data_IF_888757770555
#
_entry.id   IF_888757770555
#
_cell.length_a   1.000
_cell.length_b   1.000
_cell.length_c   1.000
_cell.angle_alpha   90.00
_cell.angle_beta   90.00
_cell.angle_gamma   90.00
#
_symmetry.space_group_name_H-M   'P 1'
#
loop_
_entity.id
_entity.type
_entity.pdbx_description
1 polymer ?
#
# COMPACT_ATOMS: atom_id res chain seq x y z
N UNK A 1 -5.86 0.35 -16.19
CA UNK A 1 -4.35 0.57 -16.67
C UNK A 1 -4.07 -0.91 -15.47
N UNK A 2 -3.11 -1.91 -16.57
CA UNK A 2 -1.82 -2.54 -15.72
C UNK A 2 -0.51 -2.12 -15.52
N UNK A 3 0.13 -2.37 -14.15
CA UNK A 3 1.66 -1.82 -14.51
C UNK A 3 2.15 -2.73 -13.67
N UNK A 4 3.35 -3.38 -13.66
CA UNK A 4 3.91 -4.12 -12.67
C UNK A 4 2.96 -5.30 -11.55
N UNK A 5 1.72 -5.54 -12.50
CA UNK A 5 1.01 -6.71 -11.79
C UNK A 5 -0.40 -5.96 -10.97
N UNK A 6 -0.39 -4.95 -11.36
CA UNK A 6 -0.91 -4.26 -10.37
C UNK A 6 -2.01 -3.42 -11.36
N UNK A 7 -3.27 -3.69 -10.88
CA UNK A 7 -4.13 -2.74 -11.75
C UNK A 7 -4.78 -1.63 -11.09
N UNK A 8 -4.87 -0.56 -11.98
CA UNK A 8 -5.24 1.00 -11.77
C UNK A 8 -6.45 0.59 -11.88
N UNK A 9 -7.61 1.03 -11.23
CA UNK A 9 -8.83 1.49 -11.79
C UNK A 9 -9.63 2.41 -11.30
N UNK A 10 -10.31 3.67 -12.20
CA UNK A 10 -10.94 4.96 -11.56
C UNK A 10 -11.99 5.24 -11.69
N UNK A 11 -12.72 6.18 -11.33
CA UNK A 11 -14.22 6.64 -11.20
C UNK A 11 -13.89 7.71 -12.54
N UNK A 12 -15.04 8.18 -13.25
CA UNK A 12 -14.92 9.16 -14.26
C UNK A 12 -14.91 10.34 -14.10
N UNK A 13 -14.44 10.56 -12.53
CA UNK A 13 -14.14 11.58 -12.16
C UNK A 13 -12.58 11.80 -11.68
N UNK A 14 -11.90 11.24 -11.87
CA UNK A 14 -9.80 10.79 -11.95
C UNK A 14 -9.78 11.19 -13.11
N UNK A 15 -8.94 12.03 -13.06
CA UNK A 15 -8.04 12.38 -14.45
C UNK A 15 -7.50 11.37 -15.21
N UNK A 16 -7.33 11.39 -16.40
CA UNK A 16 -6.50 10.51 -17.18
C UNK A 16 -5.01 10.77 -17.17
N UNK A 17 -4.73 11.95 -16.81
CA UNK A 17 -3.06 12.18 -16.25
C UNK A 17 -3.24 11.63 -14.80
N UNK A 18 -3.59 12.09 -13.66
CA UNK A 18 -3.48 11.11 -12.51
C UNK A 18 -3.20 9.98 -12.86
N UNK A 19 -4.06 8.84 -13.04
CA UNK A 19 -3.86 7.68 -13.47
C UNK A 19 -2.51 7.14 -14.25
N UNK A 20 -2.23 8.00 -15.15
CA UNK A 20 -1.48 7.52 -15.91
C UNK A 20 0.14 8.08 -14.76
N UNK A 21 0.20 9.12 -13.83
CA UNK A 21 1.44 9.22 -13.09
C UNK A 21 1.18 8.57 -12.05
N UNK A 22 -0.03 7.97 -11.56
CA UNK A 22 0.29 6.70 -10.34
C UNK A 22 0.79 5.45 -11.15
N UNK A 23 0.65 5.18 -12.26
CA UNK A 23 1.23 4.07 -13.06
C UNK A 23 2.50 4.02 -13.78
N UNK A 24 3.18 5.41 -13.97
CA UNK A 24 4.41 5.96 -14.01
C UNK A 24 5.48 5.67 -12.65
N UNK A 25 4.56 6.27 -11.32
CA UNK A 25 5.33 6.12 -10.33
C UNK A 25 5.51 4.38 -9.53
N UNK A 26 4.58 3.57 -10.23
CA UNK A 26 4.56 2.19 -9.79
C UNK A 26 6.08 1.34 -10.88
N UNK A 27 6.00 1.89 -11.96
CA UNK A 27 6.81 1.16 -12.46
C UNK A 27 8.04 2.37 -12.31
N UNK A 28 8.34 3.25 -11.67
CA UNK A 28 9.50 3.90 -11.33
C UNK A 28 10.11 3.18 -9.84
N UNK A 29 9.17 2.60 -9.09
CA UNK A 29 9.44 1.79 -8.04
C UNK A 29 9.70 0.48 -8.20
N UNK A 30 9.82 -0.32 -9.15
CA UNK A 30 10.15 -1.56 -10.08
C UNK A 30 11.53 -1.29 -10.99
N UNK A 31 12.01 0.38 -10.85
CA UNK A 31 13.18 0.03 -12.05
C UNK A 31 14.11 -0.91 -11.79
N UNK A 32 14.33 -1.39 -12.51
CA UNK A 32 15.87 -2.58 -12.17
C UNK A 32 17.08 -1.16 -11.70
N UNK A 33 17.92 -2.31 -10.62
CA UNK A 33 19.16 -1.07 -10.77
C UNK A 33 20.05 -2.50 -10.54
N UNK A 34 21.81 -1.86 -10.31
CA UNK A 34 22.75 -3.09 -10.06
C UNK A 34 22.44 -3.99 -9.17
N UNK A 35 22.07 -3.26 -7.89
CA UNK A 35 21.74 -4.49 -6.39
C UNK A 35 20.44 -5.06 -6.35
N UNK A 36 19.69 -4.79 -7.53
CA UNK A 36 18.20 -5.36 -7.72
C UNK A 36 18.31 -6.82 -7.49
N UNK A 37 17.85 -7.73 -6.15
CA UNK A 37 17.31 -9.07 -6.15
C UNK A 37 16.48 -9.24 -7.55
N UNK A 38 16.64 -9.68 -8.40
CA UNK A 38 16.22 -9.96 -9.96
C UNK A 38 14.91 -11.05 -9.29
N UNK A 39 15.39 -11.61 -9.00
CA UNK A 39 14.47 -13.28 -8.86
C UNK A 39 13.37 -12.95 -7.81
N UNK A 40 13.92 -12.14 -6.83
CA UNK A 40 12.62 -11.81 -5.50
C UNK A 40 11.80 -10.90 -6.25
N UNK A 41 12.47 -9.86 -7.24
CA UNK A 41 11.43 -8.62 -7.61
C UNK A 41 10.46 -9.73 -8.87
N UNK A 42 11.02 -10.27 -9.40
CA UNK A 42 10.25 -11.09 -10.52
C UNK A 42 8.90 -12.27 -9.78
N UNK A 43 9.06 -12.98 -8.48
CA UNK A 43 8.45 -13.29 -7.39
C UNK A 43 7.33 -12.15 -7.28
N UNK A 44 7.87 -11.18 -6.79
CA UNK A 44 6.76 -10.30 -6.00
C UNK A 44 5.71 -9.82 -7.19
N UNK A 45 6.20 -9.24 -8.35
CA UNK A 45 5.62 -9.11 -9.53
C UNK A 45 4.58 -10.17 -9.32
N UNK A 46 5.06 -11.17 -10.06
CA UNK A 46 4.00 -12.92 -10.08
C UNK A 46 3.12 -12.50 -9.20
N UNK A 47 3.29 -12.49 -8.00
CA UNK A 47 2.40 -12.87 -6.95
C UNK A 47 1.27 -11.38 -6.88
N UNK A 48 1.67 -10.08 -6.85
CA UNK A 48 0.59 -9.21 -7.49
C UNK A 48 -0.12 -9.39 -8.90
N UNK A 49 0.18 -10.14 -9.40
CA UNK A 49 -0.84 -10.49 -10.41
C UNK A 49 -1.67 -11.62 -9.76
N UNK A 50 -0.62 -12.71 -9.85
CA UNK A 50 -1.41 -13.93 -8.86
C UNK A 50 -2.80 -13.53 -8.43
N UNK A 51 -2.40 -13.08 -7.56
CA UNK A 51 -3.29 -12.66 -6.57
C UNK A 51 -4.54 -10.89 -6.58
N UNK A 52 -4.54 -10.85 -8.03
CA UNK A 52 -4.90 -10.05 -8.85
C UNK A 52 -5.51 -8.47 -8.24
N UNK A 53 -4.28 -8.05 -7.25
CA UNK A 53 -4.16 -6.73 -7.09
C UNK A 53 -4.44 -5.59 -7.48
N UNK A 54 -5.56 -4.95 -7.23
CA UNK A 54 -5.99 -3.77 -7.93
C UNK A 54 -6.22 -2.49 -6.72
N UNK A 55 -6.20 -1.18 -7.34
CA UNK A 55 -5.48 -0.10 -6.71
C UNK A 55 -6.81 0.59 -7.09
N UNK A 56 -7.96 1.06 -6.58
CA UNK A 56 -8.37 2.17 -6.74
C UNK A 56 -8.91 3.60 -6.68
N UNK A 57 -8.89 4.45 -8.08
CA UNK A 57 -8.62 5.98 -7.60
C UNK A 57 -9.95 6.36 -7.60
N UNK A 58 -9.91 7.42 -6.69
CA UNK A 58 -11.13 8.10 -6.20
C UNK A 58 -10.82 9.55 -6.35
N UNK A 59 -11.60 10.52 -6.61
CA UNK A 59 -11.27 12.22 -6.49
C UNK A 59 -11.87 13.13 -5.04
N UNK A 60 -11.11 13.46 -4.70
CA UNK A 60 -11.12 14.26 -3.04
C UNK A 60 -10.75 12.90 -2.21
N UNK A 61 -11.00 13.14 -0.35
CA UNK A 61 -11.18 13.13 0.68
C UNK A 61 -12.49 13.31 0.81
N UNK A 62 -13.63 13.32 0.52
CA UNK A 62 -15.52 13.29 0.67
C UNK A 62 -15.80 12.67 -0.12
N UNK A 63 -15.38 11.54 -0.76
CA UNK A 63 -16.07 10.46 -1.80
C UNK A 63 -17.26 9.35 -1.32
N UNK A 64 -18.23 9.24 -1.80
CA UNK A 64 -18.70 8.37 -1.50
C UNK A 64 -19.23 7.61 -2.29
N UNK A 65 -20.16 6.35 -2.24
CA UNK A 65 -20.51 5.32 -3.32
C UNK A 65 -21.63 5.70 -3.18
N UNK A 66 -22.48 5.41 -4.52
CA UNK A 66 -24.16 6.02 -4.87
C UNK A 66 -24.65 4.62 -4.51
N UNK A 67 -25.63 4.53 -4.14
CA UNK A 67 -26.38 2.83 -3.78
C UNK A 67 -26.45 2.33 -5.27
N UNK A 68 -26.16 2.42 -6.29
CA UNK A 68 -26.19 1.62 -7.42
C UNK A 68 -24.15 1.08 -7.75
N UNK A 69 -23.55 1.39 -7.09
CA UNK A 69 -21.85 1.20 -7.18
C UNK A 69 -21.64 0.33 -5.92
N UNK A 70 -22.79 0.67 -5.05
CA UNK A 70 -21.84 -0.77 -3.82
C UNK A 70 -21.88 -2.36 -4.27
N UNK A 71 -22.81 -2.59 -4.79
CA UNK A 71 -23.41 -4.06 -5.18
C UNK A 71 -21.68 -4.03 -6.13
N UNK A 72 -21.28 -3.02 -7.00
CA UNK A 72 -20.41 -3.08 -8.10
C UNK A 72 -18.90 -3.35 -7.52
N UNK A 73 -19.20 -2.34 -6.19
CA UNK A 73 -17.53 -2.40 -5.50
C UNK A 73 -17.45 -4.10 -4.50
N UNK A 74 -18.50 -4.44 -4.04
CA UNK A 74 -18.86 -5.49 -3.18
C UNK A 74 -18.20 -7.15 -4.05
N UNK A 75 -18.74 -7.03 -4.91
CA UNK A 75 -18.15 -8.05 -6.22
C UNK A 75 -16.87 -7.67 -6.74
N UNK A 76 -15.92 -6.57 -6.68
CA UNK A 76 -14.18 -6.14 -6.91
C UNK A 76 -14.00 -6.81 -6.07
N UNK A 77 -14.29 -6.41 -4.85
CA UNK A 77 -13.60 -6.92 -3.58
C UNK A 77 -13.60 -8.22 -3.48
N UNK A 78 -14.44 -8.69 -3.45
CA UNK A 78 -14.46 -9.89 -3.56
C UNK A 78 -13.87 -11.32 -4.18
N UNK A 79 -13.18 -10.65 -5.56
CA UNK A 79 -12.97 -11.05 -6.95
C UNK A 79 -11.13 -10.49 -6.82
N UNK A 80 -10.57 -9.48 -6.57
CA UNK A 80 -9.34 -8.58 -6.00
C UNK A 80 -9.25 -8.12 -4.70
N UNK A 81 -7.82 -7.85 -4.60
CA UNK A 81 -7.05 -7.86 -3.46
C UNK A 81 -6.71 -6.57 -3.82
N UNK A 82 -7.77 -5.61 -2.84
CA UNK A 82 -7.67 -4.20 -2.70
C UNK A 82 -7.17 -4.22 -1.30
N UNK A 83 -6.13 -3.27 -0.94
CA UNK A 83 -5.80 -2.92 0.64
C UNK A 83 -6.23 -1.39 0.73
N UNK A 84 -6.24 -0.50 0.12
CA UNK A 84 -6.42 0.43 0.28
C UNK A 84 -6.91 1.55 -1.28
N UNK A 85 -6.81 2.67 -1.01
CA UNK A 85 -7.30 3.38 -2.48
C UNK A 85 -6.70 4.32 -2.44
N UNK A 86 -6.29 5.52 -3.26
CA UNK A 86 -5.38 6.88 -3.77
C UNK A 86 -6.55 7.72 -4.49
N UNK A 87 -6.41 8.48 -4.12
CA UNK A 87 -7.15 10.03 -4.01
C UNK A 87 -6.42 10.81 -5.08
N UNK A 88 -7.15 11.38 -5.76
CA UNK A 88 -6.73 12.59 -6.53
C UNK A 88 -7.08 13.86 -6.06
N UNK A 89 -6.53 14.81 -5.85
CA UNK A 89 -6.91 16.17 -5.30
C UNK A 89 -6.72 16.54 -3.84
N UNK A 90 -5.85 15.36 -3.26
CA UNK A 90 -6.04 15.50 -1.64
C UNK A 90 -4.18 16.06 -1.38
N UNK A 91 -4.43 16.75 -0.10
CA UNK A 91 -3.23 17.25 0.04
C UNK A 91 -1.71 16.31 0.53
N UNK A 92 -0.82 16.40 -0.24
CA UNK A 92 0.39 15.81 -0.10
C UNK A 92 0.41 14.27 -1.32
N UNK A 93 0.00 15.07 -2.70
CA UNK A 93 -0.23 13.99 -3.48
C UNK A 93 0.90 13.24 -4.02
N UNK A 94 1.96 13.45 -3.36
CA UNK A 94 3.09 12.37 -3.17
C UNK A 94 3.09 11.31 -2.24
N UNK A 95 3.26 11.65 -1.19
CA UNK A 95 2.69 10.32 -0.03
C UNK A 95 1.24 9.77 -0.41
N UNK A 96 0.24 10.80 -0.40
CA UNK A 96 -1.16 9.55 -1.03
C UNK A 96 -0.70 8.59 -2.12
N UNK A 97 0.05 8.76 -3.02
CA UNK A 97 0.42 8.01 -3.86
C UNK A 97 1.49 6.75 -3.54
N UNK A 98 2.37 6.86 -2.90
CA UNK A 98 3.37 6.53 -2.56
C UNK A 98 3.19 5.49 -1.25
N UNK A 99 2.39 5.53 -0.54
CA UNK A 99 2.00 4.86 0.78
C UNK A 99 1.26 4.23 0.32
N UNK A 100 -0.13 3.79 -0.24
CA UNK A 100 -0.99 3.09 -0.25
C UNK A 100 -0.47 2.27 -2.06
N UNK A 101 0.26 3.04 -2.84
CA UNK A 101 0.93 1.65 -3.36
C UNK A 101 2.18 1.04 -2.41
N UNK A 102 2.83 0.99 -1.45
CA UNK A 102 3.70 0.40 -0.90
C UNK A 102 2.58 -0.45 -0.01
N UNK A 103 1.28 -0.52 0.54
CA UNK A 103 0.53 -0.72 1.65
C UNK A 103 0.11 -2.43 0.20
N UNK A 104 0.04 -2.10 -1.15
CA UNK A 104 -0.58 -3.26 -1.48
C UNK A 104 0.60 -4.16 -1.79
N UNK A 105 1.85 -3.34 -2.46
CA UNK A 105 3.58 -3.97 -2.53
C UNK A 105 3.16 -4.92 -1.18
N UNK A 106 3.33 -4.49 0.10
CA UNK A 106 3.76 -4.92 1.42
C UNK A 106 2.62 -6.04 1.91
N UNK A 107 1.11 -6.13 1.66
CA UNK A 107 0.28 -7.06 1.85
C UNK A 107 -0.28 -8.03 0.85
N UNK A 108 0.42 -7.74 -0.41
CA UNK A 108 0.27 -8.96 -1.23
C UNK A 108 1.89 -9.06 -1.55
N UNK A 109 2.43 -8.46 -2.07
CA UNK A 109 3.41 -8.83 -3.19
C UNK A 109 4.69 -9.19 -2.25
N UNK A 110 5.12 -8.45 -1.04
CA UNK A 110 6.27 -8.92 -0.16
C UNK A 110 5.65 -9.77 0.54
N UNK A 111 4.41 -10.10 1.78
CA UNK A 111 4.44 -10.43 2.41
C UNK A 111 4.28 -12.54 1.66
N UNK A 112 3.83 -12.68 0.25
CA UNK A 112 3.75 -14.03 -0.48
C UNK A 112 5.13 -14.37 -0.98
N UNK A 113 6.20 -13.13 -0.92
CA UNK A 113 7.52 -13.30 -1.70
C UNK A 113 8.22 -13.67 -0.77
N UNK A 114 8.51 -13.48 0.68
CA UNK A 114 9.59 -13.31 1.69
C UNK A 114 8.75 -13.34 3.17
N UNK A 115 7.53 -14.41 3.36
CA UNK A 115 6.58 -14.46 4.46
C UNK A 115 7.46 -15.08 5.86
N UNK A 116 8.62 -14.95 5.81
CA UNK A 116 9.78 -15.27 7.63
C UNK A 116 9.91 -13.86 7.86
N UNK A 117 10.46 -12.70 6.21
CA UNK A 117 10.79 -11.37 6.65
C UNK A 117 9.76 -10.38 6.80
N UNK A 118 9.02 -10.33 5.82
CA UNK A 118 7.94 -9.47 5.43
C UNK A 118 6.77 -9.62 5.37
N UNK A 119 6.37 -10.97 6.31
CA UNK A 119 4.88 -11.42 6.57
C UNK A 119 3.81 -10.48 7.58
N UNK A 120 2.74 -9.96 7.20
CA UNK A 120 1.52 -9.88 8.03
C UNK A 120 1.39 -10.76 9.02
N UNK A 121 2.21 -11.26 9.88
CA UNK A 121 1.99 -12.70 10.18
C UNK A 121 2.78 -12.21 11.94
N UNK A 122 2.02 -13.17 12.90
CA UNK A 122 3.12 -12.97 14.42
C UNK A 122 4.32 -13.60 14.49
N UNK A 123 4.77 -14.64 12.90
CA UNK A 123 6.10 -15.09 13.25
C UNK A 123 6.83 -14.73 12.28
N UNK A 124 6.60 -13.28 11.81
CA UNK A 124 7.29 -12.82 10.83
C UNK A 124 8.63 -11.82 11.74
N UNK A 125 9.37 -11.89 10.84
CA UNK A 125 10.26 -10.78 11.13
C UNK A 125 10.21 -9.28 11.48
N UNK A 126 9.27 -8.81 10.41
CA UNK A 126 8.24 -7.96 10.07
C UNK A 126 7.63 -7.51 11.62
N UNK A 127 6.69 -8.76 12.11
CA UNK A 127 6.42 -8.56 13.36
C UNK A 127 7.03 -8.28 14.86
N UNK A 128 8.40 -9.08 15.17
CA UNK A 128 9.11 -8.89 16.07
C UNK A 128 9.67 -7.59 16.14
N UNK A 129 10.26 -7.26 14.93
CA UNK A 129 10.84 -5.32 15.12
C UNK A 129 9.59 -4.44 15.23
N UNK A 130 8.40 -4.66 14.48
CA UNK A 130 6.97 -3.41 15.29
C UNK A 130 6.84 -3.77 16.74
N UNK A 131 6.84 -4.90 16.91
CA UNK A 131 6.97 -4.87 18.53
C UNK A 131 7.81 -4.09 19.19
N UNK A 132 8.95 -4.55 18.76
CA UNK A 132 9.97 -3.97 19.72
C UNK A 132 9.96 -2.38 19.44
N UNK A 133 9.56 -1.86 18.29
CA UNK A 133 9.29 -0.42 17.97
C UNK A 133 8.40 0.31 18.93
N UNK A 134 7.00 -0.52 19.38
CA UNK A 134 6.47 -0.33 19.92
C UNK A 134 6.98 -0.38 21.54
N UNK A 135 7.66 -1.36 21.99
CA UNK A 135 7.69 -1.31 23.27
C UNK A 135 9.15 -0.30 23.58
N UNK A 136 9.84 -0.05 23.25
CA UNK A 136 10.67 0.98 22.92
C UNK A 136 9.96 2.45 22.21
N UNK A 137 9.02 2.87 22.38
CA UNK A 137 8.61 3.87 21.93
C UNK A 137 8.77 4.75 20.72
N UNK A 138 9.12 3.84 19.54
CA UNK A 138 9.60 4.45 18.53
C UNK A 138 8.42 4.67 17.23
N UNK A 139 7.52 3.67 17.77
CA UNK A 139 6.77 3.32 17.04
C UNK A 139 4.98 3.85 17.88
N UNK A 140 3.92 5.08 17.36
CA UNK A 140 2.88 5.03 18.57
C UNK A 140 1.59 4.18 17.60
N UNK A 141 0.94 3.15 18.53
CA UNK A 141 -0.36 2.87 17.51
C UNK A 141 -1.70 2.94 18.05
N UNK A 142 -1.75 3.82 18.98
CA UNK A 142 -3.11 4.67 19.36
C UNK A 142 -3.70 4.92 18.57
N UNK A 143 -3.26 5.30 17.64
CA UNK A 143 -4.44 5.87 16.10
C UNK A 143 -5.54 4.40 15.61
N UNK A 144 -4.59 3.40 16.05
CA UNK A 144 -5.54 1.71 15.69
C UNK A 144 -6.27 1.60 16.67
N UNK A 145 -6.59 2.14 17.77
CA UNK A 145 -7.58 1.75 18.74
C UNK A 145 -8.37 1.51 18.55
N UNK A 146 -9.21 2.22 17.50
CA UNK A 146 -10.34 2.55 17.19
C UNK A 146 -10.75 1.07 16.32
N UNK A 147 -10.01 0.77 15.95
CA UNK A 147 -10.08 -0.74 15.07
C UNK A 147 -10.40 -1.60 15.98
N UNK A 148 -11.68 -2.19 16.19
CA UNK A 148 -12.52 -3.46 16.98
C UNK A 148 -11.87 -4.54 16.90
N UNK A 149 -11.68 -5.17 15.87
CA UNK A 149 -11.02 -6.20 15.30
C UNK A 149 -9.88 -6.85 15.44
N UNK A 150 -9.46 -7.33 16.25
CA UNK A 150 -7.71 -7.68 16.45
C UNK A 150 -6.75 -7.83 15.48
N UNK A 151 -7.48 -8.85 14.71
CA UNK A 151 -6.80 -9.26 13.56
C UNK A 151 -6.56 -8.15 12.71
N UNK A 152 -7.54 -7.72 12.32
CA UNK A 152 -7.55 -6.43 11.24
C UNK A 152 -6.76 -5.30 11.89
N UNK A 153 -6.84 -5.21 13.46
CA UNK A 153 -5.39 -3.95 13.86
C UNK A 153 -4.41 -3.94 13.29
N UNK A 154 -4.11 -5.94 13.94
CA UNK A 154 -2.63 -6.25 14.18
C UNK A 154 -1.65 -6.00 12.36
N UNK A 155 -2.63 -6.52 11.14
CA UNK A 155 -2.58 -6.57 10.08
C UNK A 155 -2.33 -5.07 9.44
N UNK A 156 -3.25 -3.98 9.64
CA UNK A 156 -2.72 -2.41 9.72
C UNK A 156 -1.61 -2.01 10.44
N UNK A 157 -1.53 -2.20 11.57
CA UNK A 157 -0.10 -1.64 12.35
C UNK A 157 0.72 -2.36 11.92
N UNK A 158 1.03 -3.87 11.24
CA UNK A 158 2.29 -4.12 10.08
C UNK A 158 2.41 -3.58 9.17
N UNK A 159 1.47 -3.07 8.17
CA UNK A 159 1.70 -2.46 7.21
C UNK A 159 1.94 -1.48 7.17
N UNK A 160 1.64 -0.31 7.83
CA UNK A 160 2.19 0.61 8.21
C UNK A 160 3.34 1.24 8.41
N UNK A 161 3.91 0.00 9.34
CA UNK A 161 5.29 -0.08 9.86
C UNK A 161 6.15 -0.71 9.03
N UNK A 162 5.85 -1.46 7.69
CA UNK A 162 6.25 -1.56 6.54
C UNK A 162 6.49 -0.72 6.08
N UNK A 163 5.57 0.43 5.70
CA UNK A 163 5.79 1.69 5.05
C UNK A 163 6.61 2.52 5.67
N UNK A 164 6.49 2.73 7.02
CA UNK A 164 7.20 3.64 7.71
C UNK A 164 9.06 3.21 7.72
N UNK A 165 9.44 1.82 7.67
CA UNK A 165 10.59 1.41 6.95
C UNK A 165 11.06 1.61 5.79
N UNK A 166 9.96 1.43 5.03
CA UNK A 166 11.02 1.79 3.45
C UNK A 166 10.88 3.47 3.23
N UNK A 167 9.77 3.65 3.73
CA UNK A 167 9.80 5.56 3.54
C UNK A 167 10.84 6.01 3.94
N UNK A 168 11.40 5.86 5.33
CA UNK A 168 12.42 5.91 5.82
C UNK A 168 14.00 5.85 5.00
N UNK A 169 14.10 4.85 4.89
CA UNK A 169 14.89 4.12 3.89
C UNK A 169 15.02 4.64 2.56
N UNK A 170 14.15 5.07 2.62
CA UNK A 170 14.35 5.65 0.59
C UNK A 170 14.20 7.77 0.91
N UNK A 171 14.78 7.88 2.22
CA UNK A 171 15.02 9.35 2.88
C UNK A 171 13.84 10.24 2.03
N UNK A 172 12.62 9.69 1.82
CA UNK A 172 10.84 10.37 1.87
C UNK A 172 10.92 11.62 2.20
N UNK A 173 10.96 11.34 3.79
CA UNK A 173 10.68 12.06 4.50
C UNK A 173 11.77 13.93 4.05
N UNK A 174 12.69 13.99 4.00
CA UNK A 174 13.12 15.30 3.93
C UNK A 174 12.72 15.76 2.44
N UNK A 175 11.82 15.46 1.16
CA UNK A 175 11.29 16.02 0.11
C UNK A 175 9.93 15.77 0.48
N UNK A 176 9.06 14.92 0.94
CA UNK A 176 7.49 14.83 0.82
C UNK A 176 7.17 14.71 2.67
N UNK A 177 8.19 14.15 3.48
CA UNK A 177 7.27 14.29 4.70
C UNK A 177 6.63 15.10 5.10
N UNK A 178 5.56 15.59 6.27
CA UNK A 178 5.01 16.44 7.15
C UNK A 178 6.07 17.34 7.38
N UNK A 179 6.20 18.68 7.84
CA UNK A 179 6.84 19.35 8.15
C UNK A 179 7.11 19.18 9.81
N UNK A 180 5.91 19.03 10.57
CA UNK A 180 6.26 18.64 11.82
C UNK A 180 5.14 17.44 12.43
N UNK A 181 6.04 16.51 13.09
CA UNK A 181 4.88 15.76 13.97
C UNK A 181 5.09 16.12 15.20
#
# INVERSE_FOLDING_TARGET
LTVCGITLIARDDVSDVFMMRVGQTIGEMFSIHEETDTLKQQKLLKNLYTYHTVIPLFYGEDWSFHPDEESDWEELNNRHSICDIIMEGVPNPVMEVVEHILHHITDIGLHFTDIDNWGLTNASRLFNLTKEAIELGYYNVNQYEEINEAGIRNRVILQEYAYWIIYTSWNLRNSHGPVSY
#
